data_IF_309058578403
#
_entry.id   IF_309058578403
#
_cell.length_a   1.000
_cell.length_b   1.000
_cell.length_c   1.000
_cell.angle_alpha   90.00
_cell.angle_beta   90.00
_cell.angle_gamma   90.00
#
_symmetry.space_group_name_H-M   'P 1'
#
loop_
_entity.id
_entity.type
_entity.pdbx_description
1 polymer ?
#
# COMPACT_ATOMS: atom_id res chain seq x y z
N UNK A 1 -1.97 40.24 54.21
CA UNK A 1 -2.88 38.71 53.44
C UNK A 1 -2.13 38.34 52.14
N UNK A 2 -1.43 37.12 52.60
CA UNK A 2 -0.05 36.88 52.42
C UNK A 2 0.41 36.36 50.61
N UNK A 3 1.27 36.83 49.83
CA UNK A 3 1.77 36.43 48.72
C UNK A 3 2.22 35.16 48.43
N UNK A 4 1.72 34.19 48.08
CA UNK A 4 2.56 32.81 47.85
C UNK A 4 3.46 32.73 46.59
N UNK A 5 4.53 33.14 47.15
CA UNK A 5 5.29 32.86 45.93
C UNK A 5 5.99 30.84 45.42
N UNK A 6 5.63 30.64 44.00
CA UNK A 6 5.43 29.02 43.90
C UNK A 6 6.41 29.18 42.63
N UNK A 7 7.78 28.62 43.71
CA UNK A 7 8.93 28.12 42.84
C UNK A 7 9.00 27.11 42.35
N UNK A 8 8.84 27.09 40.82
CA UNK A 8 9.56 26.38 39.45
C UNK A 8 10.57 25.85 39.78
N UNK A 9 10.74 24.95 39.94
CA UNK A 9 11.66 24.24 40.08
C UNK A 9 11.97 22.98 38.78
N UNK A 10 12.72 23.64 37.49
CA UNK A 10 13.05 22.62 36.56
C UNK A 10 13.85 21.39 36.78
N UNK A 11 13.52 20.02 36.06
CA UNK A 11 13.82 19.40 35.86
C UNK A 11 15.28 19.47 35.41
N UNK A 12 15.89 18.94 35.81
CA UNK A 12 17.56 18.76 34.83
C UNK A 12 17.55 17.46 34.29
N UNK A 13 17.74 17.15 33.13
CA UNK A 13 17.83 16.27 32.55
C UNK A 13 19.06 15.69 32.51
N UNK A 14 19.34 14.14 32.77
CA UNK A 14 20.87 13.86 32.55
C UNK A 14 21.08 13.67 31.45
N UNK A 15 22.48 14.16 31.21
CA UNK A 15 23.32 13.89 30.32
C UNK A 15 23.60 12.35 29.81
N UNK A 16 23.37 11.98 28.73
CA UNK A 16 24.09 10.72 28.30
C UNK A 16 25.17 10.98 27.77
N UNK A 17 26.45 11.08 28.50
CA UNK A 17 27.96 10.85 28.11
C UNK A 17 28.30 9.98 27.22
N UNK A 18 27.57 9.86 26.17
CA UNK A 18 28.06 8.49 25.10
C UNK A 18 29.67 9.03 24.89
N UNK A 19 30.71 8.19 25.74
CA UNK A 19 31.83 7.99 25.65
C UNK A 19 31.97 6.76 24.42
N UNK A 20 32.53 7.74 23.04
CA UNK A 20 32.60 6.77 22.04
C UNK A 20 34.20 6.72 22.23
N UNK A 21 34.48 5.41 23.07
CA UNK A 21 36.10 4.55 22.80
C UNK A 21 36.08 3.46 21.50
N UNK A 22 37.06 4.47 20.72
CA UNK A 22 37.35 3.82 19.42
C UNK A 22 37.81 2.44 19.47
N UNK A 23 37.98 1.77 18.67
CA UNK A 23 38.94 0.70 18.21
C UNK A 23 38.39 -0.89 18.59
N UNK A 24 37.13 -1.27 17.89
CA UNK A 24 37.46 -2.85 17.97
C UNK A 24 36.96 -3.18 16.36
N UNK A 25 38.10 -3.31 15.02
CA UNK A 25 38.01 -4.04 13.75
C UNK A 25 37.64 -5.42 14.53
N UNK A 26 36.54 -5.92 14.43
CA UNK A 26 35.74 -7.17 14.35
C UNK A 26 35.42 -7.21 12.84
N UNK A 27 36.20 -7.84 11.88
CA UNK A 27 35.35 -8.07 10.53
C UNK A 27 34.66 -8.74 10.93
N UNK A 28 33.30 -8.28 10.10
CA UNK A 28 31.97 -8.82 10.44
C UNK A 28 32.24 -10.26 9.27
N UNK A 29 32.24 -11.42 9.24
CA UNK A 29 32.26 -12.38 8.51
C UNK A 29 30.75 -12.15 7.50
N UNK A 30 30.82 -11.53 6.14
CA UNK A 30 30.02 -11.70 5.32
C UNK A 30 29.32 -13.27 5.56
N UNK A 31 27.66 -12.54 6.02
CA UNK A 31 26.97 -13.70 5.73
C UNK A 31 26.09 -14.18 4.24
N UNK A 32 27.36 -14.60 3.58
CA UNK A 32 26.30 -15.26 2.38
C UNK A 32 26.20 -16.75 3.23
N UNK A 33 24.79 -16.54 3.59
CA UNK A 33 24.07 -17.69 3.67
C UNK A 33 23.30 -17.55 2.43
N UNK A 34 24.17 -18.08 1.57
CA UNK A 34 23.12 -18.82 0.01
C UNK A 34 22.32 -19.63 0.22
N UNK A 35 21.05 -19.03 0.93
CA UNK A 35 19.84 -20.32 1.12
C UNK A 35 19.93 -21.12 0.51
N UNK A 36 20.48 -22.35 -0.18
CA UNK A 36 20.45 -23.32 -1.21
C UNK A 36 19.07 -23.64 -1.63
N UNK A 37 18.22 -22.29 -2.57
CA UNK A 37 17.06 -23.14 -3.19
C UNK A 37 16.60 -24.53 -3.24
N UNK A 38 17.48 -25.19 -4.02
CA UNK A 38 17.39 -26.50 -4.34
C UNK A 38 17.19 -27.14 -3.09
N UNK A 39 18.21 -27.28 -2.04
CA UNK A 39 18.33 -27.64 -0.67
C UNK A 39 16.68 -27.39 0.06
N UNK A 40 16.19 -26.36 -0.06
CA UNK A 40 14.86 -25.57 0.30
C UNK A 40 13.82 -26.14 -0.27
N UNK A 41 13.86 -26.16 -1.97
CA UNK A 41 12.71 -27.19 -2.56
C UNK A 41 12.86 -28.74 -2.67
N UNK A 42 13.82 -29.46 -2.43
CA UNK A 42 13.93 -30.93 -1.92
C UNK A 42 14.01 -31.39 -0.76
N UNK A 43 14.05 -30.58 0.76
CA UNK A 43 13.03 -30.74 1.52
C UNK A 43 11.55 -30.48 1.36
N UNK A 44 11.35 -29.80 0.95
CA UNK A 44 9.39 -29.90 0.60
C UNK A 44 8.68 -31.07 -0.40
N UNK A 45 9.99 -31.50 -1.13
CA UNK A 45 9.82 -32.89 -1.68
C UNK A 45 8.93 -33.67 -0.90
N UNK A 46 7.85 -33.46 -0.54
CA UNK A 46 6.66 -34.72 0.42
C UNK A 46 7.27 -36.27 -0.68
N UNK A 47 7.67 -36.67 0.16
CA UNK A 47 8.05 -38.31 -0.54
C UNK A 47 6.76 -38.99 -0.95
N UNK A 48 6.79 -39.28 -2.16
CA UNK A 48 5.49 -39.80 -2.94
C UNK A 48 5.35 -41.30 -2.05
N UNK A 49 4.16 -40.73 -0.56
CA UNK A 49 3.83 -42.02 -0.07
C UNK A 49 3.28 -42.94 -0.89
N UNK A 50 4.08 -44.36 -0.60
CA UNK A 50 3.15 -45.21 -2.10
C UNK A 50 2.10 -46.08 -0.88
N UNK A 51 0.84 -45.70 -0.83
CA UNK A 51 0.15 -46.19 -0.02
C UNK A 51 -0.06 -47.54 -0.65
N UNK A 52 0.49 -49.09 -0.34
CA UNK A 52 0.15 -50.48 -0.57
C UNK A 52 -0.85 -50.55 0.24
N UNK A 53 -2.62 -50.26 -0.88
CA UNK A 53 -3.60 -50.76 -0.45
C UNK A 53 -3.83 -52.13 0.39
N UNK A 54 -4.50 -52.29 1.20
CA UNK A 54 -5.34 -53.43 1.70
C UNK A 54 -6.69 -53.62 1.33
N UNK A 55 -7.11 -54.40 0.48
CA UNK A 55 -8.13 -55.02 -0.56
C UNK A 55 -9.07 -55.67 0.99
N UNK A 56 -10.00 -53.93 1.28
CA UNK A 56 -10.80 -54.47 2.01
C UNK A 56 -12.28 -53.44 1.76
N UNK A 57 -13.45 -54.46 0.97
CA UNK A 57 -14.60 -54.41 1.04
C UNK A 57 -15.66 -54.10 1.79
N UNK A 58 -15.65 -52.72 1.78
CA UNK A 58 -16.49 -51.94 2.86
C UNK A 58 -17.97 -51.21 2.18
N UNK A 59 -19.12 -52.16 1.32
CA UNK A 59 -20.20 -51.22 1.03
C UNK A 59 -20.69 -50.56 2.29
N UNK A 60 -20.54 -49.67 2.04
CA UNK A 60 -21.53 -48.30 2.71
C UNK A 60 -21.97 -47.22 2.06
N UNK A 61 -23.16 -46.93 1.55
CA UNK A 61 -23.75 -45.64 1.63
C UNK A 61 -23.38 -44.14 1.20
N UNK A 62 -23.63 -44.17 -0.27
CA UNK A 62 -24.02 -42.43 -0.73
C UNK A 62 -25.30 -41.88 0.20
N UNK A 63 -24.96 -40.66 0.88
CA UNK A 63 -26.05 -40.03 1.03
C UNK A 63 -26.50 -38.72 0.07
N UNK A 64 -27.51 -39.26 -1.15
CA UNK A 64 -27.84 -38.02 -1.78
C UNK A 64 -28.24 -37.28 -1.11
N UNK A 65 -28.18 -35.88 -1.31
CA UNK A 65 -28.80 -34.54 -1.00
C UNK A 65 -28.36 -33.74 -2.13
N UNK A 66 -29.11 -33.52 -3.01
CA UNK A 66 -30.42 -32.71 -3.19
C UNK A 66 -29.88 -31.22 -4.14
N UNK A 67 -30.46 -31.42 -5.12
CA UNK A 67 -30.92 -30.66 -6.48
C UNK A 67 -32.09 -29.49 -5.55
N UNK A 68 -31.76 -28.35 -4.91
CA UNK A 68 -32.66 -27.14 -4.98
C UNK A 68 -32.40 -26.42 -6.68
N UNK A 69 -33.05 -27.06 -7.68
CA UNK A 69 -33.39 -25.94 -8.79
C UNK A 69 -34.46 -25.17 -8.14
N UNK A 70 -34.44 -23.93 -7.63
CA UNK A 70 -35.60 -22.59 -7.14
C UNK A 70 -35.60 -21.99 -8.62
N UNK A 71 -36.23 -22.60 -9.58
CA UNK A 71 -36.71 -21.59 -10.95
C UNK A 71 -38.38 -20.50 -9.91
N UNK A 72 -37.64 -19.61 -9.69
CA UNK A 72 -38.88 -18.56 -9.37
C UNK A 72 -38.82 -17.40 -10.71
N UNK A 73 -39.75 -17.92 -11.26
CA UNK A 73 -41.39 -16.91 -11.53
C UNK A 73 -41.29 -15.51 -11.54
N UNK A 74 -41.15 -14.74 -12.48
CA UNK A 74 -41.79 -13.27 -12.91
C UNK A 74 -41.72 -12.40 -11.70
N UNK A 75 -41.30 -11.11 -11.05
CA UNK A 75 -41.57 -10.23 -11.08
C UNK A 75 -41.26 -9.24 -11.83
N UNK A 76 -41.26 -8.77 -12.78
CA UNK A 76 -41.21 -7.19 -13.56
C UNK A 76 -42.01 -6.09 -12.97
N UNK A 77 -41.30 -5.42 -11.84
CA UNK A 77 -42.11 -4.55 -11.04
C UNK A 77 -40.73 -3.52 -10.73
N UNK A 78 -41.55 -2.32 -11.84
CA UNK A 78 -41.32 -0.99 -12.20
C UNK A 78 -40.66 -0.13 -10.92
N UNK A 79 -39.91 -0.22 -10.22
CA UNK A 79 -39.34 0.51 -9.47
C UNK A 79 -38.73 2.09 -10.31
N UNK A 80 -39.58 2.66 -10.39
CA UNK A 80 -39.96 3.88 -11.12
C UNK A 80 -39.04 4.99 -9.69
N UNK A 81 -37.53 4.91 -10.53
CA UNK A 81 -36.21 5.63 -9.88
C UNK A 81 -37.01 7.23 -10.12
N UNK A 82 -37.63 7.45 -8.99
CA UNK A 82 -37.73 8.92 -8.32
C UNK A 82 -36.58 9.87 -8.21
N UNK A 83 -35.52 10.06 -9.06
CA UNK A 83 -34.28 11.22 -9.30
C UNK A 83 -35.02 12.80 -8.64
N UNK A 84 -34.95 12.78 -7.32
CA UNK A 84 -35.35 14.43 -7.01
C UNK A 84 -33.84 14.97 -7.04
N UNK A 85 -33.84 16.14 -7.80
CA UNK A 85 -33.27 16.87 -8.38
C UNK A 85 -32.20 17.52 -7.32
N UNK A 86 -31.34 17.06 -7.09
CA UNK A 86 -30.47 18.22 -6.70
C UNK A 86 -30.16 19.11 -6.76
N UNK A 87 -30.84 20.79 -6.83
CA UNK A 87 -30.78 21.48 -6.86
C UNK A 87 -29.38 22.32 -7.05
N UNK A 88 -28.81 22.26 -8.14
CA UNK A 88 -27.23 23.53 -7.93
C UNK A 88 -27.62 24.65 -7.34
N UNK A 89 -26.87 24.40 -6.11
CA UNK A 89 -26.09 26.07 -5.50
C UNK A 89 -25.25 26.02 -5.99
N UNK A 90 -25.93 27.29 -6.97
CA UNK A 90 -24.90 28.05 -7.78
C UNK A 90 -24.49 29.37 -6.79
N UNK A 91 -23.13 28.91 -6.09
CA UNK A 91 -22.31 30.03 -5.05
C UNK A 91 -21.87 30.92 -6.62
N UNK A 92 -22.24 32.66 -6.57
CA UNK A 92 -22.05 33.17 -7.06
C UNK A 92 -20.53 34.45 -6.06
N UNK A 93 -19.67 33.71 -6.55
CA UNK A 93 -17.84 34.49 -5.71
C UNK A 93 -18.04 35.75 -6.32
N UNK A 94 -18.24 36.57 -5.68
CA UNK A 94 -18.29 37.79 -5.88
C UNK A 94 -16.60 38.35 -5.70
N UNK A 95 -16.12 39.18 -6.67
CA UNK A 95 -15.38 39.89 -7.05
C UNK A 95 -15.26 41.00 -5.94
N UNK A 96 -13.86 40.68 -5.51
CA UNK A 96 -13.11 41.78 -4.53
C UNK A 96 -11.76 41.95 -4.82
N UNK A 97 -11.59 42.41 -5.69
CA UNK A 97 -10.54 43.16 -5.83
C UNK A 97 -9.81 43.87 -4.36
N UNK A 98 -8.49 43.72 -3.90
CA UNK A 98 -7.72 44.77 -2.95
C UNK A 98 -6.85 43.73 -2.86
N UNK A 99 -5.57 44.34 -2.89
CA UNK A 99 -4.66 45.41 -2.78
C UNK A 99 -3.27 45.03 -2.82
N UNK A 100 -2.24 45.46 -3.33
CA UNK A 100 -0.56 45.67 -3.01
C UNK A 100 -0.09 44.70 -2.79
N UNK A 101 0.88 44.49 -3.74
CA UNK A 101 2.45 43.62 -3.55
C UNK A 101 2.95 43.87 -2.67
N UNK A 102 3.43 43.36 -1.47
CA UNK A 102 4.86 43.29 -0.65
C UNK A 102 4.99 42.11 -0.95
N UNK A 103 6.36 42.01 -1.69
CA UNK A 103 7.29 40.60 -1.59
C UNK A 103 7.77 40.41 -0.54
N UNK A 104 7.13 39.69 0.37
CA UNK A 104 8.09 39.31 1.17
C UNK A 104 8.96 38.15 0.56
N UNK A 105 10.20 37.92 0.93
CA UNK A 105 11.10 36.64 0.89
C UNK A 105 10.18 35.33 1.19
N UNK A 106 9.26 34.50 0.36
CA UNK A 106 9.19 33.51 1.09
C UNK A 106 10.42 32.39 1.28
N UNK A 107 10.89 32.49 2.42
CA UNK A 107 11.67 31.23 2.60
C UNK A 107 10.96 29.90 2.44
N UNK A 108 11.60 29.21 1.49
CA UNK A 108 11.65 27.97 1.12
C UNK A 108 12.45 27.25 1.61
N UNK A 109 12.02 27.46 3.03
CA UNK A 109 12.43 26.00 3.95
C UNK A 109 12.18 24.68 3.51
N UNK A 110 13.49 24.17 2.57
CA UNK A 110 13.25 22.88 2.10
C UNK A 110 13.59 22.00 3.15
N UNK A 111 12.12 21.55 3.30
CA UNK A 111 11.88 20.53 3.99
C UNK A 111 12.73 19.06 3.39
N UNK A 112 13.90 18.86 4.66
CA UNK A 112 14.61 17.55 4.34
C UNK A 112 13.75 16.73 3.76
N UNK A 113 13.93 15.84 2.44
CA UNK A 113 12.91 14.73 2.16
C UNK A 113 13.03 13.70 3.03
N UNK A 114 12.75 13.51 4.47
CA UNK A 114 12.84 12.60 4.96
C UNK A 114 11.63 11.45 4.76
N UNK A 115 11.70 11.52 3.12
CA UNK A 115 10.72 10.23 3.08
C UNK A 115 11.43 8.76 2.80
N UNK A 116 11.36 8.31 4.01
CA UNK A 116 11.34 6.56 3.93
C UNK A 116 11.08 6.19 2.37
N UNK A 117 11.97 5.52 2.17
CA UNK A 117 11.70 4.47 0.73
C UNK A 117 10.24 3.75 1.03
N UNK A 118 9.21 3.74 0.05
CA UNK A 118 8.01 2.96 0.16
C UNK A 118 8.86 1.30 0.01
N UNK A 119 7.95 0.80 0.52
CA UNK A 119 8.17 -0.69 0.18
C UNK A 119 8.91 -0.97 -1.23
N UNK A 120 9.44 -2.18 -1.67
CA UNK A 120 10.12 -2.17 -2.66
C UNK A 120 9.16 -3.09 -4.03
N UNK A 121 8.23 -3.76 -3.57
CA UNK A 121 7.23 -4.27 -4.20
C UNK A 121 6.28 -2.36 -4.83
N UNK A 122 5.55 -1.97 -3.89
CA UNK A 122 5.20 -0.68 -4.70
C UNK A 122 5.72 0.38 -5.16
N UNK A 123 7.40 0.32 -5.15
CA UNK A 123 8.39 0.86 -6.23
C UNK A 123 8.07 0.17 -7.33
N UNK A 124 8.37 -0.95 -7.20
CA UNK A 124 8.29 -1.45 -9.07
C UNK A 124 7.43 -1.63 -9.64
N UNK A 125 6.20 -1.26 -9.02
CA UNK A 125 4.67 -0.86 -9.33
C UNK A 125 4.57 0.25 -10.01
N UNK A 126 5.51 1.25 -9.48
CA UNK A 126 5.45 3.04 -10.00
C UNK A 126 6.71 2.94 -10.89
N UNK A 127 7.57 2.41 -10.69
CA UNK A 127 8.67 2.03 -12.04
C UNK A 127 7.71 1.54 -13.53
N UNK A 128 7.16 0.44 -13.38
CA UNK A 128 6.15 0.09 -14.44
C UNK A 128 5.05 1.23 -15.09
N UNK A 129 4.52 2.28 -14.26
CA UNK A 129 3.68 3.58 -14.71
C UNK A 129 4.36 4.30 -14.95
N UNK A 130 5.58 4.95 -14.04
CA UNK A 130 6.24 5.86 -14.07
C UNK A 130 7.97 6.28 -13.86
N UNK A 131 8.31 5.44 -14.94
CA UNK A 131 10.20 5.33 -14.38
C UNK A 131 10.69 7.11 -14.04
N UNK A 132 10.00 7.56 -14.73
CA UNK A 132 10.95 9.08 -14.44
C UNK A 132 10.11 9.86 -12.72
N UNK A 133 9.65 9.00 -12.20
CA UNK A 133 8.69 9.06 -10.96
C UNK A 133 9.84 9.84 -9.77
N UNK A 134 9.75 10.95 -8.93
CA UNK A 134 10.57 11.09 -8.12
C UNK A 134 10.63 10.86 -6.83
N UNK A 135 9.70 9.91 -6.23
CA UNK A 135 9.43 9.41 -5.85
C UNK A 135 10.27 7.60 -5.23
N UNK A 136 10.68 7.59 -6.73
CA UNK A 136 11.36 6.30 -7.23
C UNK A 136 12.82 6.63 -6.33
N UNK A 137 13.13 5.42 -5.29
CA UNK A 137 14.26 5.96 -4.45
C UNK A 137 15.10 5.21 -5.29
N UNK A 138 16.83 5.74 -5.61
CA UNK A 138 17.69 5.71 -6.55
C UNK A 138 18.67 4.33 -5.56
N UNK A 139 17.70 2.87 -6.42
CA UNK A 139 17.77 1.86 -6.07
C UNK A 139 19.75 1.68 -6.70
N UNK A 140 20.71 1.13 -6.53
CA UNK A 140 21.65 0.52 -6.72
C UNK A 140 21.56 -0.74 -7.93
N UNK A 141 20.31 -1.23 -7.98
CA UNK A 141 20.01 -2.04 -9.11
C UNK A 141 18.98 -1.41 -9.83
N UNK A 142 18.97 -1.29 -11.20
CA UNK A 142 17.40 -1.27 -12.34
C UNK A 142 16.53 -1.90 -11.94
N UNK A 143 15.16 -1.31 -11.58
CA UNK A 143 14.26 -2.29 -11.38
C UNK A 143 13.82 -2.89 -12.63
N UNK A 144 13.56 -4.28 -12.47
CA UNK A 144 12.99 -5.21 -13.70
C UNK A 144 12.21 -3.92 -14.22
N UNK A 145 12.20 -4.36 -15.58
CA UNK A 145 10.84 -3.95 -16.67
C UNK A 145 10.16 -4.74 -16.30
N UNK A 146 8.95 -4.03 -15.66
CA UNK A 146 7.87 -5.13 -15.54
C UNK A 146 7.20 -5.47 -16.63
N UNK A 147 6.28 -5.94 -16.40
CA UNK A 147 5.29 -6.36 -17.43
C UNK A 147 4.08 -4.88 -17.06
N UNK A 148 3.37 -3.96 -17.87
CA UNK A 148 2.82 -2.96 -17.71
C UNK A 148 1.57 -3.38 -16.79
N UNK A 149 2.22 -2.63 -15.86
CA UNK A 149 0.24 -3.00 -14.77
C UNK A 149 -0.78 -2.98 -15.34
N UNK A 150 -1.40 -3.98 -14.86
CA UNK A 150 -2.77 -4.43 -15.28
C UNK A 150 -3.56 -3.64 -14.38
N UNK A 151 -5.09 -3.19 -14.69
CA UNK A 151 -6.00 -2.95 -14.11
C UNK A 151 -7.05 -3.74 -13.99
N UNK A 152 -7.07 -4.68 -15.44
CA UNK A 152 -8.10 -4.86 -15.87
C UNK A 152 -8.00 -6.42 -14.98
N UNK A 153 -9.68 -6.68 -14.95
CA UNK A 153 -9.64 -8.39 -14.40
C UNK A 153 -9.28 -8.49 -12.79
N UNK A 154 -9.48 -7.35 -12.29
CA UNK A 154 -8.80 -6.86 -11.05
C UNK A 154 -7.89 -7.00 -10.54
N UNK A 155 -6.85 -7.19 -11.13
CA UNK A 155 -5.62 -7.10 -11.15
C UNK A 155 -5.07 -6.06 -10.03
N UNK A 156 -5.55 -4.85 -9.94
CA UNK A 156 -5.11 -4.03 -8.87
C UNK A 156 -5.73 -4.28 -7.60
N UNK A 157 -6.42 -5.25 -7.13
CA UNK A 157 -7.27 -5.60 -5.78
C UNK A 157 -6.18 -6.34 -5.77
N UNK A 158 -5.09 -7.37 -6.34
CA UNK A 158 -4.37 -8.28 -6.03
C UNK A 158 -2.88 -7.56 -5.52
N UNK A 159 -2.65 -6.69 -6.16
CA UNK A 159 -1.75 -5.33 -6.13
C UNK A 159 -1.86 -4.83 -4.32
N UNK A 160 -3.64 -4.46 -4.26
CA UNK A 160 -3.70 -4.02 -2.75
C UNK A 160 -3.59 -4.95 -1.79
N UNK A 161 -4.36 -6.35 -1.91
CA UNK A 161 -3.85 -7.25 -0.78
C UNK A 161 -2.87 -7.99 -0.63
N UNK A 162 -2.21 -8.15 -1.79
CA UNK A 162 -0.34 -8.52 -1.64
C UNK A 162 0.50 -7.04 -0.56
N UNK A 163 0.38 -5.72 -1.01
CA UNK A 163 0.50 -5.08 -0.44
C UNK A 163 0.28 -4.90 1.32
N UNK A 164 -1.55 -4.91 1.69
CA UNK A 164 -1.67 -4.87 2.90
C UNK A 164 -1.03 -5.85 3.64
N UNK A 165 -0.57 -7.66 2.51
CA UNK A 165 0.24 -9.08 3.34
C UNK A 165 1.34 -8.36 4.15
N UNK A 166 1.77 -7.75 3.03
CA UNK A 166 3.37 -7.31 3.03
C UNK A 166 3.67 -6.17 4.10
N UNK A 167 2.55 -5.62 4.68
CA UNK A 167 2.04 -4.36 6.00
C UNK A 167 2.04 -4.90 6.90
N UNK A 168 1.01 -6.58 6.80
CA UNK A 168 0.96 -7.07 7.93
C UNK A 168 2.67 -7.44 8.55
N UNK A 169 3.04 -8.19 7.61
CA UNK A 169 4.06 -8.89 8.03
C UNK A 169 5.48 -7.63 8.59
N UNK A 170 5.89 -6.80 8.15
CA UNK A 170 6.27 -5.76 8.37
C UNK A 170 6.36 -4.56 8.57
N UNK A 171 5.55 -4.24 9.19
CA UNK A 171 5.04 -2.46 9.42
C UNK A 171 6.16 -1.24 9.34
N UNK A 172 7.35 -1.58 9.91
CA UNK A 172 8.92 -0.44 9.97
C UNK A 172 8.88 -0.18 8.13
N UNK A 173 8.84 -1.06 7.18
CA UNK A 173 9.00 -1.04 5.88
C UNK A 173 8.34 -0.62 5.06
N UNK A 174 6.96 0.19 5.50
CA UNK A 174 6.33 0.65 4.99
C UNK A 174 5.87 2.40 5.21
N UNK A 175 6.48 2.64 5.86
CA UNK A 175 6.41 4.05 6.50
C UNK A 175 6.12 5.32 4.85
N UNK A 176 6.99 5.20 3.82
CA UNK A 176 7.17 5.66 2.85
C UNK A 176 6.06 4.98 1.93
N UNK A 177 4.74 4.15 1.98
CA UNK A 177 4.15 3.70 0.98
C UNK A 177 3.06 4.42 0.40
N UNK A 178 2.25 4.95 1.77
CA UNK A 178 1.38 6.06 1.02
C UNK A 178 1.80 7.37 0.14
N UNK A 179 2.73 7.75 -0.28
CA UNK A 179 3.01 8.82 -1.06
C UNK A 179 3.57 8.41 -2.60
N UNK A 180 3.83 7.03 -2.36
CA UNK A 180 3.79 5.51 -3.21
C UNK A 180 2.52 5.40 -4.19
N UNK A 181 1.91 5.14 -3.03
CA UNK A 181 0.44 5.07 -3.71
C UNK A 181 -0.23 6.05 -4.35
N UNK A 182 0.16 7.38 -3.72
CA UNK A 182 -0.49 8.58 -4.34
C UNK A 182 0.22 8.59 -5.36
N UNK A 183 1.34 8.70 -5.99
CA UNK A 183 2.07 8.92 -6.95
C UNK A 183 1.80 7.61 -8.49
N UNK A 184 1.17 6.23 -7.58
CA UNK A 184 0.78 5.25 -8.58
C UNK A 184 -0.76 5.99 -8.89
N UNK A 185 -1.39 6.42 -8.14
CA UNK A 185 -2.61 6.36 -8.70
C UNK A 185 -2.63 7.98 -9.42
N UNK A 186 -1.95 8.66 -9.17
CA UNK A 186 -1.55 10.14 -9.82
C UNK A 186 -1.68 9.19 -11.96
N UNK A 187 -0.71 8.22 -11.82
CA UNK A 187 0.30 7.56 -13.06
C UNK A 187 -0.71 7.00 -13.57
N UNK A 188 -2.02 6.18 -12.93
CA UNK A 188 -3.25 6.15 -13.51
C UNK A 188 -3.95 6.82 -14.08
N UNK A 189 -4.50 7.89 -13.18
CA UNK A 189 -5.21 8.78 -13.52
C UNK A 189 -4.53 10.02 -15.14
N UNK A 190 -3.27 9.85 -15.50
CA UNK A 190 -2.82 10.52 -16.19
C UNK A 190 -2.10 9.59 -17.61
N UNK A 191 -2.83 8.41 -17.39
CA UNK A 191 -2.79 7.62 -18.61
C UNK A 191 -3.44 7.78 -19.55
N UNK A 192 -2.75 7.28 -20.83
CA UNK A 192 -3.97 7.52 -22.06
C UNK A 192 -5.15 6.43 -21.54
N UNK A 193 -6.30 6.77 -21.93
CA UNK A 193 -7.58 6.02 -22.02
C UNK A 193 -6.90 4.66 -22.89
N UNK A 194 -7.55 3.74 -22.78
CA UNK A 194 -7.52 2.08 -23.31
C UNK A 194 -8.69 1.53 -23.05
N UNK A 195 -9.52 0.67 -24.33
CA UNK A 195 -10.60 -0.03 -23.87
C UNK A 195 -10.02 -1.39 -22.86
N UNK A 196 -8.82 -1.80 -22.82
CA UNK A 196 -8.29 -2.66 -21.71
C UNK A 196 -7.52 -2.04 -20.18
N UNK A 197 -8.54 -0.78 -20.13
CA UNK A 197 -8.12 0.10 -18.99
C UNK A 197 -9.32 0.75 -18.27
N UNK A 198 -10.46 0.39 -18.86
CA UNK A 198 -11.79 0.60 -18.21
C UNK A 198 -11.65 0.79 -16.49
N UNK A 199 -10.43 -0.44 -16.11
CA UNK A 199 -10.68 -0.25 -14.59
C UNK A 199 -10.33 1.12 -13.77
N UNK A 200 -9.20 1.47 -14.92
CA UNK A 200 -8.41 2.67 -14.26
C UNK A 200 -8.86 3.44 -13.06
N UNK A 201 -9.88 3.84 -13.21
CA UNK A 201 -11.25 5.05 -12.53
C UNK A 201 -11.21 4.28 -11.34
N UNK A 202 -11.87 3.25 -10.97
CA UNK A 202 -12.10 2.34 -9.65
C UNK A 202 -10.25 1.99 -9.40
N UNK A 203 -9.44 1.46 -9.96
CA UNK A 203 -8.45 1.29 -9.44
C UNK A 203 -7.70 2.76 -8.82
N UNK A 204 -7.63 3.63 -9.28
CA UNK A 204 -7.37 5.00 -8.57
C UNK A 204 -7.94 5.08 -7.26
N UNK A 205 -9.43 5.13 -7.46
CA UNK A 205 -10.29 5.76 -6.26
C UNK A 205 -9.46 4.54 -4.96
N UNK A 206 -9.52 3.07 -5.28
CA UNK A 206 -9.29 1.78 -4.20
C UNK A 206 -7.61 2.55 -4.16
N UNK A 207 -6.56 2.94 -5.06
CA UNK A 207 -5.43 2.97 -4.52
C UNK A 207 -5.28 4.27 -3.43
N UNK A 208 -5.81 5.25 -3.71
CA UNK A 208 -6.06 6.44 -3.03
C UNK A 208 -7.06 6.50 -1.78
N UNK A 209 -7.71 5.49 -1.48
CA UNK A 209 -8.29 4.45 -0.11
C UNK A 209 -7.02 3.99 0.99
N UNK A 210 -6.31 2.79 -0.41
CA UNK A 210 -5.10 2.55 0.47
C UNK A 210 -4.55 2.77 0.81
N UNK A 211 -4.07 4.45 0.56
CA UNK A 211 -2.80 5.12 0.80
C UNK A 211 -3.29 5.89 1.71
N UNK A 212 -4.80 6.64 2.06
CA UNK A 212 -5.31 6.95 3.28
C UNK A 212 -4.93 6.24 4.59
N UNK A 213 -5.55 4.34 4.07
CA UNK A 213 -5.23 3.79 4.98
C UNK A 213 -3.76 3.90 5.55
N UNK A 214 -3.09 3.32 4.65
CA UNK A 214 -1.50 3.33 5.42
C UNK A 214 -1.05 3.98 6.35
N UNK A 215 -1.37 6.04 5.77
CA UNK A 215 -0.74 6.70 6.85
C UNK A 215 -1.10 6.66 8.14
N UNK A 216 -2.39 5.73 8.56
CA UNK A 216 -3.31 5.83 9.71
C UNK A 216 -2.62 4.47 10.20
N UNK A 217 -1.89 3.69 9.92
CA UNK A 217 -1.17 2.30 10.65
C UNK A 217 0.12 2.05 10.89
N UNK A 218 0.98 3.21 10.55
CA UNK A 218 2.50 3.34 10.37
C UNK A 218 2.67 4.38 11.56
#
# INVERSE_FOLDING_TARGET
MAATDIEMTSPVRPMIAANYDQDHAYGFPAYQSEVDICQLLQAMSLSKGKFKAPAAEVTAYVPYASQNANEHDASTEDLAYHSDAWESSSSKSSSSEQHLTDSLPTSSVAVPPSSLPACHFLQSILASLDPESPVLSPSPYPYPIASPFQTTNGAYLDTILLHRSLLGAFPPAHKGCAATLQEIAKALEMRAWRADRDSDAEAVVAIRQEAYLTVNWV
#
